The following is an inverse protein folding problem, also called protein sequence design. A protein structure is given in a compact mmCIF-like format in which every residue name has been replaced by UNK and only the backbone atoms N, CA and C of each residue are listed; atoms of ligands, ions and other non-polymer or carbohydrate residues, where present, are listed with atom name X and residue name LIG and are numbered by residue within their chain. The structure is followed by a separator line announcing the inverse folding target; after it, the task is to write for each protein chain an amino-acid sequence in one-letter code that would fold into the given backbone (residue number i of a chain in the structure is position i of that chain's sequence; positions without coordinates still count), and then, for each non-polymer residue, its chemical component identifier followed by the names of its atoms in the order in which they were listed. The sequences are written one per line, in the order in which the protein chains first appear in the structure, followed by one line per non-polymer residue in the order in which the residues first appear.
data_IF_841301021158
#
_entry.id   IF_841301021158
#
_cell.length_a   1.000
_cell.length_b   1.000
_cell.length_c   1.000
_cell.angle_alpha   90.00
_cell.angle_beta   90.00
_cell.angle_gamma   90.00
#
_symmetry.space_group_name_H-M   'P 1'
#
loop_
_entity.id
_entity.type
_entity.pdbx_description
1 polymer ?
#
# COMPACT_ATOMS: atom_id res chain seq x y z
N UNK A 1 -11.25 -11.59 7.21
CA UNK A 1 -10.20 -10.63 6.86
C UNK A 1 -9.35 -10.39 5.97
N UNK A 2 -9.53 -9.92 5.01
CA UNK A 2 -8.11 -10.03 4.02
C UNK A 2 -6.67 -9.16 4.49
N UNK A 3 -6.41 -10.36 4.24
CA UNK A 3 -4.56 -9.85 4.97
C UNK A 3 -4.01 -8.87 3.95
N UNK A 4 -4.46 -8.86 2.93
CA UNK A 4 -3.87 -7.95 1.73
C UNK A 4 -4.13 -6.49 2.51
N UNK A 5 -5.09 -6.20 2.84
CA UNK A 5 -5.35 -4.53 3.43
C UNK A 5 -4.86 -4.27 5.27
N UNK A 6 -4.83 -5.37 5.96
CA UNK A 6 -4.21 -5.65 7.15
C UNK A 6 -2.26 -4.63 6.67
N UNK A 7 -2.40 -5.57 5.50
CA UNK A 7 -0.82 -5.43 5.34
C UNK A 7 -0.52 -4.45 5.04
N UNK A 8 -1.08 -3.68 4.01
CA UNK A 8 -1.07 -2.23 3.85
C UNK A 8 -1.20 -1.44 5.05
N UNK A 9 -2.02 -1.21 6.04
CA UNK A 9 -2.02 -0.37 7.20
C UNK A 9 -0.68 -0.80 8.22
N UNK A 10 -0.66 -1.90 8.31
CA UNK A 10 1.16 -2.45 8.46
C UNK A 10 2.49 -1.57 8.29
N UNK A 11 2.38 -1.85 6.63
CA UNK A 11 3.29 -0.51 5.45
C UNK A 11 3.62 0.17 6.03
N UNK A 12 2.20 0.90 6.24
CA UNK A 12 1.71 2.66 6.57
C UNK A 12 2.55 3.33 8.07
N UNK A 13 2.39 1.87 8.78
CA UNK A 13 2.44 2.30 10.29
C UNK A 13 3.87 2.59 10.15
N UNK A 14 4.93 1.14 9.48
CA UNK A 14 6.16 1.11 9.79
C UNK A 14 6.82 2.27 9.07
N UNK A 15 6.30 3.34 7.94
CA UNK A 15 6.59 4.52 7.82
C UNK A 15 6.69 5.66 8.27
N UNK A 16 5.56 5.63 9.18
CA UNK A 16 5.54 6.26 10.06
C UNK A 16 6.30 6.75 11.04
N UNK A 17 6.87 5.63 11.79
CA UNK A 17 7.78 4.90 12.93
C UNK A 17 9.40 5.05 12.52
N UNK A 18 9.57 4.71 10.93
CA UNK A 18 11.00 4.78 10.83
C UNK A 18 11.28 5.76 10.12
N UNK A 19 10.50 6.52 8.97
CA UNK A 19 10.00 7.73 8.20
C UNK A 19 11.45 7.55 7.45
N UNK A 20 12.08 6.12 7.01
CA UNK A 20 12.86 6.05 6.21
C UNK A 20 12.60 5.58 4.61
N UNK A 21 13.78 5.18 4.11
CA UNK A 21 13.42 4.71 2.68
C UNK A 21 12.01 3.60 2.93
N UNK A 22 11.20 3.90 1.93
CA UNK A 22 10.01 2.86 1.53
C UNK A 22 10.05 1.85 1.66
N UNK A 23 11.26 0.80 0.84
CA UNK A 23 11.94 -0.38 0.83
C UNK A 23 11.36 -1.15 2.62
N UNK A 24 12.73 0.14 2.98
CA UNK A 24 13.00 -0.41 4.59
C UNK A 24 11.59 -0.74 5.06
N UNK A 25 10.27 -0.40 4.91
CA UNK A 25 9.38 -0.73 5.44
C UNK A 25 8.78 -2.13 5.48
N UNK A 26 9.38 -2.93 4.70
CA UNK A 26 9.02 -4.43 4.58
C UNK A 26 9.81 -5.33 5.44
N UNK A 27 10.72 -4.76 5.83
CA UNK A 27 11.73 -5.46 6.43
C UNK A 27 11.28 -6.13 8.10
N UNK A 28 10.76 -5.40 8.98
CA UNK A 28 9.90 -5.69 9.93
C UNK A 28 9.16 -7.01 9.85
N UNK A 29 8.15 -6.65 8.40
CA UNK A 29 7.82 -7.97 8.26
C UNK A 29 8.59 -9.05 7.66
N UNK A 30 9.63 -8.85 7.00
CA UNK A 30 10.84 -10.25 7.18
C UNK A 30 11.00 -11.03 8.09
N UNK A 31 11.25 -10.18 9.55
CA UNK A 31 11.62 -10.20 10.84
C UNK A 31 10.37 -11.21 11.70
N UNK A 32 9.03 -10.57 11.54
CA UNK A 32 7.97 -11.29 11.99
C UNK A 32 7.95 -12.56 11.46
N UNK A 33 7.78 -12.93 9.84
CA UNK A 33 7.83 -14.27 9.57
C UNK A 33 8.40 -15.11 9.62
N UNK A 34 9.82 -14.76 9.92
CA UNK A 34 11.28 -15.62 10.21
C UNK A 34 10.87 -16.09 11.71
N UNK A 35 10.26 -15.07 12.52
CA UNK A 35 10.57 -15.25 13.73
C UNK A 35 9.19 -16.48 13.97
N UNK A 36 8.02 -16.41 13.49
CA UNK A 36 6.49 -17.16 13.43
C UNK A 36 7.14 -18.74 12.49
N UNK A 37 7.87 -18.91 11.52
CA UNK A 37 8.20 -19.77 10.65
C UNK A 37 9.41 -20.65 11.44
N UNK A 38 10.17 -19.91 12.21
CA UNK A 38 11.31 -20.43 12.67
C UNK A 38 12.60 -20.32 11.80
N UNK A 39 12.77 -20.01 11.06
CA UNK A 39 13.46 -19.73 9.80
C UNK A 39 15.20 -19.89 10.09
N UNK A 40 15.95 -20.68 9.51
CA UNK A 40 17.47 -20.28 10.32
C UNK A 40 18.51 -20.03 8.81
N UNK A 41 17.78 -21.02 7.62
CA UNK A 41 18.51 -20.29 6.59
C UNK A 41 17.12 -20.30 5.45
N UNK A 42 17.58 -18.99 4.82
CA UNK A 42 16.72 -18.72 3.79
C UNK A 42 16.40 -18.79 2.56
N UNK A 43 15.84 -19.94 1.77
CA UNK A 43 15.66 -20.17 0.73
C UNK A 43 14.24 -19.27 -0.14
N UNK A 44 14.81 -18.43 -0.65
CA UNK A 44 13.63 -16.94 -1.32
C UNK A 44 12.53 -17.43 -1.82
N UNK A 45 12.67 -18.43 -2.85
CA UNK A 45 11.29 -19.23 -3.44
C UNK A 45 10.21 -19.54 -2.17
N UNK A 46 11.10 -20.30 -1.18
CA UNK A 46 9.57 -20.59 -0.39
C UNK A 46 9.58 -19.56 0.80
N UNK A 47 9.74 -18.90 0.79
CA UNK A 47 10.05 -17.41 1.67
C UNK A 47 9.03 -16.39 1.22
N UNK A 48 9.31 -16.28 -0.34
CA UNK A 48 8.27 -15.39 -0.97
C UNK A 48 6.86 -15.89 -0.98
N UNK A 49 6.58 -17.37 -1.25
CA UNK A 49 5.47 -18.03 -0.71
C UNK A 49 4.56 -17.75 0.65
N UNK A 50 5.65 -18.56 1.48
CA UNK A 50 5.13 -18.03 2.75
C UNK A 50 4.68 -16.39 3.03
N UNK A 51 5.27 -15.53 2.86
CA UNK A 51 5.30 -14.08 2.75
C UNK A 51 3.95 -13.56 2.10
N UNK A 52 3.75 -14.26 1.00
CA UNK A 52 2.19 -13.75 0.18
C UNK A 52 1.66 -14.64 0.73
N UNK A 53 1.66 -15.86 1.60
CA UNK A 53 0.41 -16.79 2.25
C UNK A 53 0.20 -16.09 3.60
N UNK A 54 1.18 -15.26 3.82
CA UNK A 54 0.94 -14.60 5.32
C UNK A 54 0.00 -13.06 5.47
N UNK A 55 0.86 -12.15 4.30
CA UNK A 55 0.58 -10.88 4.10
C UNK A 55 -0.04 -10.41 2.81
N UNK A 56 -0.34 -11.70 1.74
CA UNK A 56 -1.49 -11.69 0.69
C UNK A 56 -0.78 -10.68 -0.31
N UNK A 57 0.71 -10.13 -0.19
CA UNK A 57 1.80 -8.98 -1.08
C UNK A 57 2.73 -10.32 -1.78
N UNK A 58 2.02 -10.63 -3.14
CA UNK A 58 3.28 -11.06 -4.02
C UNK A 58 4.48 -10.29 -4.75
N UNK A 59 5.54 -10.15 -3.91
CA UNK A 59 6.52 -9.51 -3.99
C UNK A 59 7.27 -9.73 -5.48
N UNK A 60 7.92 -9.56 -6.38
CA UNK A 60 9.03 -9.98 -7.14
C UNK A 60 10.05 -10.54 -6.70
N UNK A 61 11.28 -11.23 -7.16
CA UNK A 61 12.46 -12.12 -6.73
C UNK A 61 13.34 -10.65 -6.20
N UNK A 62 13.78 -9.66 -7.75
CA UNK A 62 14.30 -9.00 -7.38
C UNK A 62 14.30 -7.66 -6.19
N UNK A 63 12.59 -7.18 -6.21
CA UNK A 63 12.51 -6.31 -5.04
C UNK A 63 12.78 -6.82 -3.81
N UNK A 64 12.05 -8.21 -3.50
CA UNK A 64 12.72 -9.23 -2.24
C UNK A 64 14.12 -9.17 -2.04
N UNK A 65 14.82 -9.95 -2.80
CA UNK A 65 16.65 -9.42 -2.87
C UNK A 65 16.90 -8.06 -2.03
N UNK A 66 16.13 -6.93 -3.19
CA UNK A 66 16.57 -5.64 -2.32
C UNK A 66 16.11 -5.91 -1.02
N UNK A 67 15.05 -6.03 -0.39
CA UNK A 67 14.49 -5.94 1.10
C UNK A 67 16.00 -6.99 1.64
N UNK A 68 16.17 -7.99 1.71
CA UNK A 68 17.43 -8.77 2.23
C UNK A 68 17.95 -8.21 2.32
N UNK A 69 18.97 -7.43 1.46
CA UNK A 69 20.39 -6.97 0.88
C UNK A 69 20.21 -5.95 2.14
N UNK A 70 19.01 -4.82 2.13
CA UNK A 70 19.08 -3.70 3.04
C UNK A 70 18.85 -4.29 4.60
N UNK A 71 17.84 -5.50 4.58
CA UNK A 71 18.21 -6.69 5.84
C UNK A 71 19.38 -6.73 6.43
N UNK A 72 20.56 -7.29 5.64
CA UNK A 72 21.93 -7.57 5.96
C UNK A 72 22.27 -5.92 6.18
N UNK A 73 22.40 -4.79 5.31
CA UNK A 73 23.12 -3.68 6.17
C UNK A 73 22.55 -3.63 7.41
N UNK A 74 21.36 -3.58 7.70
CA UNK A 74 20.97 -3.59 9.20
C UNK A 74 21.40 -4.47 10.08
N UNK A 75 22.20 -5.48 9.78
CA UNK A 75 22.68 -6.36 10.77
C UNK A 75 21.26 -7.81 10.76
N UNK A 76 20.60 -7.82 10.48
CA UNK A 76 19.53 -9.19 10.47
C UNK A 76 19.53 -9.89 9.92
N UNK A 77 19.92 -9.78 9.29
CA UNK A 77 20.52 -10.87 8.40
C UNK A 77 21.86 -11.21 8.01
N UNK A 78 22.43 -12.46 8.06
CA UNK A 78 24.51 -12.68 7.40
C UNK A 78 24.08 -12.99 6.27
N UNK A 79 24.79 -12.71 5.02
CA UNK A 79 24.94 -12.98 4.15
C UNK A 79 26.12 -14.45 3.91
N UNK A 80 25.80 -15.78 3.38
CA UNK A 80 27.28 -16.37 3.07
C UNK A 80 26.80 -17.22 1.98
N UNK A 81 27.66 -17.50 0.89
CA UNK A 81 27.59 -18.07 -0.39
C UNK A 81 26.80 -17.81 -0.69
N UNK A 82 26.15 -16.70 -1.08
CA UNK A 82 24.45 -16.18 -2.17
C UNK A 82 23.44 -16.54 -0.99
N UNK A 83 23.14 -17.30 0.10
CA UNK A 83 22.50 -17.26 1.12
C UNK A 83 22.05 -16.46 2.31
N UNK A 84 21.14 -16.22 2.49
CA UNK A 84 20.76 -15.44 3.98
C UNK A 84 20.55 -16.51 5.11
N UNK A 85 21.19 -15.83 6.34
CA UNK A 85 20.97 -16.64 7.74
C UNK A 85 20.68 -15.59 8.53
N UNK A 86 19.17 -16.19 9.41
CA UNK A 86 19.15 -15.04 10.44
C UNK A 86 20.15 -14.78 11.26
N UNK A 87 20.32 -14.02 11.92
CA UNK A 87 20.57 -13.14 13.24
C UNK A 87 19.03 -12.98 14.33
N UNK A 88 19.29 -13.95 15.01
CA UNK A 88 18.63 -14.44 15.83
C UNK A 88 18.26 -13.13 17.30
N UNK A 89 19.34 -12.65 16.95
CA UNK A 89 19.34 -11.47 18.64
C UNK A 89 18.82 -10.56 17.89
N UNK A 90 18.71 -10.23 16.71
CA UNK A 90 18.64 -8.84 15.76
C UNK A 90 16.83 -9.02 15.89
N UNK A 91 16.47 -9.96 15.29
CA UNK A 91 15.08 -10.92 14.49
C UNK A 91 13.95 -10.41 15.77
N UNK A 92 14.68 -11.10 17.24
CA UNK A 92 13.53 -10.98 18.62
C UNK A 92 13.18 -9.20 18.92
N UNK A 93 13.84 -8.54 18.18
CA UNK A 93 13.46 -7.33 18.49
C UNK A 93 12.23 -6.90 17.47
N UNK A 94 11.73 -7.30 16.39
CA UNK A 94 10.65 -6.93 15.43
C UNK A 94 9.54 -7.85 15.76
N UNK A 95 9.21 -8.06 17.11
CA UNK A 95 8.06 -8.42 17.50
C UNK A 95 6.68 -7.52 17.10
N UNK A 96 5.87 -7.39 16.33
CA UNK A 96 4.84 -7.01 16.11
C UNK A 96 3.29 -7.37 16.51
N UNK A 97 3.11 -8.35 17.15
CA UNK A 97 1.94 -8.97 17.02
C UNK A 97 0.74 -8.02 17.98
N UNK A 98 1.23 -6.90 18.72
CA UNK A 98 0.70 -6.24 19.38
C UNK A 98 -0.24 -5.04 18.29
N UNK A 99 1.06 -4.37 17.46
CA UNK A 99 0.46 -3.78 16.35
C UNK A 99 -0.42 -4.44 15.28
N UNK A 100 -0.31 -5.21 14.90
CA UNK A 100 -1.27 -6.27 14.15
C UNK A 100 -2.44 -6.29 14.65
N UNK A 101 -2.86 -7.02 15.44
CA UNK A 101 -3.47 -6.96 16.55
C UNK A 101 -4.99 -5.25 16.62
N UNK A 102 -4.15 -4.80 16.77
CA UNK A 102 -4.56 -3.71 16.58
C UNK A 102 -4.90 -3.02 15.51
N UNK A 103 -4.26 -3.10 14.43
CA UNK A 103 -4.60 -2.83 12.62
C UNK A 103 -5.90 -3.76 12.55
N UNK A 104 -5.80 -4.92 12.95
CA UNK A 104 -7.41 -5.54 12.44
C UNK A 104 -8.16 -5.68 13.08
N UNK A 105 -8.10 -4.83 14.20
CA UNK A 105 -9.39 -3.94 15.26
C UNK A 105 -9.89 -2.90 14.09
N UNK A 106 -8.89 -2.21 13.66
CA UNK A 106 -9.31 -0.87 13.04
C UNK A 106 -10.36 -1.75 11.51
N UNK A 107 -9.36 -2.35 10.67
CA UNK A 107 -9.89 -2.70 9.78
C UNK A 107 -11.42 -3.36 10.03
N UNK A 108 -11.13 -4.39 10.98
CA UNK A 108 -12.69 -4.80 11.03
C UNK A 108 -13.77 -3.95 11.44
N UNK A 109 -13.45 -2.79 12.20
CA UNK A 109 -14.49 -1.50 12.06
C UNK A 109 -14.43 -0.91 11.16
N UNK A 110 -13.80 -0.50 9.82
CA UNK A 110 -13.67 0.19 9.06
C UNK A 110 -14.64 -0.71 7.89
N UNK A 111 -14.62 -1.76 7.85
CA UNK A 111 -15.72 -3.13 7.05
C UNK A 111 -17.01 -3.04 8.02
N UNK A 112 -17.28 -3.00 9.12
CA UNK A 112 -18.42 -2.94 9.61
C UNK A 112 -18.98 -1.52 9.40
N UNK A 113 -18.44 -0.86 9.62
CA UNK A 113 -18.62 0.72 8.69
C UNK A 113 -19.83 0.74 7.35
N UNK A 114 -18.32 0.30 6.35
CA UNK A 114 -19.13 0.02 5.48
C UNK A 114 -20.59 -0.81 5.19
N UNK A 115 -20.27 -1.43 6.14
CA UNK A 115 -21.35 -2.41 5.87
C UNK A 115 -23.10 -1.74 6.56
N UNK A 116 -22.53 -1.76 7.35
CA UNK A 116 -23.73 -0.59 7.87
C UNK A 116 -24.36 0.77 7.30
N UNK A 117 -23.30 1.61 6.23
CA UNK A 117 -23.48 2.42 5.38
C UNK A 117 -24.13 1.53 4.20
N UNK A 118 -24.08 0.35 3.61
CA UNK A 118 -24.51 0.12 2.92
C UNK A 118 -25.56 -0.21 3.03
N UNK A 119 -26.30 -0.96 4.33
CA UNK A 119 -27.68 -1.34 4.86
C UNK A 119 -28.31 -0.23 5.20
N UNK A 120 -28.22 0.67 6.03
CA UNK A 120 -28.92 2.36 6.13
C UNK A 120 -29.12 2.85 4.81
N UNK A 121 -28.24 3.12 3.85
CA UNK A 121 -28.28 4.04 2.84
C UNK A 121 -28.84 3.61 1.34
N UNK A 122 -28.45 2.41 1.28
CA UNK A 122 -28.52 1.69 0.00
C UNK A 122 -29.98 0.97 0.03
N UNK A 123 -30.22 0.07 1.18
CA UNK A 123 -30.86 -1.71 1.78
C UNK A 123 -30.14 -2.22 0.85
N UNK A 124 -28.71 -2.76 1.10
CA UNK A 124 -28.08 -4.00 0.57
C UNK A 124 -27.39 -4.44 1.61
N UNK A 125 -26.84 -5.76 1.10
CA UNK A 125 -25.98 -6.50 2.29
C UNK A 125 -25.07 -7.30 1.80
N UNK A 126 -23.99 -6.42 1.28
CA UNK A 126 -22.92 -7.45 0.94
C UNK A 126 -22.26 -7.95 1.87
N UNK A 127 -21.36 -9.50 2.11
CA UNK A 127 -20.92 -10.12 2.98
C UNK A 127 -19.36 -9.22 2.60
N UNK A 128 -18.96 -9.72 3.90
CA UNK A 128 -17.65 -9.10 4.39
C UNK A 128 -16.26 -8.79 3.29
N UNK A 129 -16.39 -10.34 2.74
CA UNK A 129 -15.58 -10.45 1.55
C UNK A 129 -15.61 -9.54 0.21
N UNK A 130 -16.95 -9.63 0.12
CA UNK A 130 -17.28 -8.51 -1.13
C UNK A 130 -17.33 -7.30 -0.51
N UNK A 131 -17.20 -6.62 0.80
CA UNK A 131 -16.67 -5.11 0.49
C UNK A 131 -15.29 -4.90 0.73
N UNK A 132 -14.49 -6.20 1.26
CA UNK A 132 -12.88 -5.99 1.21
C UNK A 132 -12.37 -6.29 0.27
N UNK A 133 -13.30 -6.75 -0.99
CA UNK A 133 -12.60 -6.94 -2.63
C UNK A 133 -12.92 -5.85 -3.50
N UNK A 134 -13.98 -5.25 -2.48
CA UNK A 134 -14.53 -3.81 -3.58
C UNK A 134 -13.72 -2.68 -2.71
N UNK A 135 -13.23 -2.43 -1.51
CA UNK A 135 -12.42 -1.98 -1.04
C UNK A 135 -10.94 -2.03 -1.69
N UNK A 136 -10.04 -3.32 -2.21
CA UNK A 136 -8.94 -3.39 -2.26
C UNK A 136 -9.01 -2.75 -3.75
N UNK A 137 -10.23 -3.12 -4.78
CA UNK A 137 -10.45 -2.49 -6.03
C UNK A 137 -10.39 -0.92 -6.35
N UNK A 138 -10.80 -0.49 -5.20
CA UNK A 138 -11.13 0.89 -4.65
C UNK A 138 -9.56 1.59 -4.67
N UNK A 139 -8.95 1.23 -4.09
CA UNK A 139 -7.66 1.58 -3.26
C UNK A 139 -6.74 1.76 -4.48
N UNK A 140 -6.89 0.42 -5.41
CA UNK A 140 -5.49 0.07 -6.69
C UNK A 140 -6.18 1.56 -7.72
N UNK A 141 -7.57 2.05 -7.59
CA UNK A 141 -7.97 2.82 -8.51
C UNK A 141 -7.93 4.13 -8.46
N UNK A 142 -8.03 4.71 -6.79
CA UNK A 142 -7.92 5.98 -6.72
C UNK A 142 -7.19 6.35 -5.00
N UNK A 143 -6.20 5.39 -4.85
CA UNK A 143 -5.67 5.81 -4.02
C UNK A 143 -4.44 7.02 -3.97
N UNK A 144 -4.57 7.74 -5.17
CA UNK A 144 -3.62 8.93 -5.48
C UNK A 144 -4.49 9.73 -5.17
N UNK A 145 -6.07 9.84 -5.83
CA UNK A 145 -7.13 11.05 -5.34
C UNK A 145 -7.30 10.85 -4.26
N UNK A 146 -7.51 10.19 -3.61
CA UNK A 146 -7.72 9.76 -1.76
C UNK A 146 -6.30 10.93 -0.98
N UNK A 147 -5.42 10.59 -1.12
CA UNK A 147 -4.10 11.00 -0.94
C UNK A 147 -4.23 12.41 -1.18
N UNK A 148 -4.72 12.90 -2.36
CA UNK A 148 -4.93 14.62 -3.13
C UNK A 148 -6.20 15.08 -2.57
N UNK A 149 -6.97 14.59 -2.09
CA UNK A 149 -8.41 15.34 -1.14
C UNK A 149 -8.22 15.61 -0.16
N UNK A 150 -6.80 15.11 0.76
CA UNK A 150 -6.43 15.71 1.93
C UNK A 150 -5.79 17.20 1.86
N UNK A 151 -5.60 17.37 0.52
CA UNK A 151 -4.74 18.61 0.44
C UNK A 151 -5.63 20.20 -0.08
N UNK A 152 -6.15 19.28 -0.94
CA UNK A 152 -7.29 20.32 -1.96
C UNK A 152 -8.54 19.78 -1.34
N UNK A 153 -9.62 20.79 -1.41
CA UNK A 153 -11.07 20.81 -0.62
C UNK A 153 -11.75 19.89 -1.70
N UNK A 154 -11.46 19.82 -2.69
CA UNK A 154 -12.21 19.33 -4.32
C UNK A 154 -12.76 18.52 -5.23
N UNK A 155 -11.43 16.87 -4.78
CA UNK A 155 -11.90 16.24 -5.66
C UNK A 155 -11.65 14.51 -4.85
N UNK A 156 -13.15 14.58 -4.31
CA UNK A 156 -13.40 12.85 -4.10
C UNK A 156 -13.51 12.43 -5.42
N UNK A 157 -12.77 11.26 -5.56
CA UNK A 157 -13.33 10.68 -6.84
C UNK A 157 -14.96 10.67 -7.33
N UNK A 158 -15.18 11.15 -8.60
CA UNK A 158 -16.25 11.47 -9.32
C UNK A 158 -16.79 9.77 -9.82
N UNK A 159 -17.99 9.37 -9.25
CA UNK A 159 -18.59 8.04 -9.46
C UNK A 159 -18.50 7.85 -10.87
N UNK A 160 -17.72 7.54 -11.72
CA UNK A 160 -18.03 7.15 -13.23
C UNK A 160 -17.80 5.02 -12.94
N UNK A 161 -18.11 4.44 -11.84
CA UNK A 161 -18.55 2.92 -11.87
C UNK A 161 -19.57 2.56 -11.98
N UNK A 162 -19.87 1.44 -13.21
CA UNK A 162 -21.39 0.88 -13.22
C UNK A 162 -20.99 -0.40 -12.55
N UNK A 163 -19.92 -1.06 -11.34
CA UNK A 163 -19.63 -1.90 -10.46
C UNK A 163 -20.63 -1.55 -9.18
N UNK A 164 -21.79 -1.83 -8.84
CA UNK A 164 -22.73 -1.10 -7.64
C UNK A 164 -21.46 -0.98 -5.81
N UNK A 165 -20.84 -2.23 -5.79
CA UNK A 165 -19.89 -1.79 -4.77
C UNK A 165 -18.88 -0.99 -4.96
N UNK A 166 -18.08 -0.91 -6.05
CA UNK A 166 -17.59 0.92 -6.28
C UNK A 166 -17.68 1.66 -6.04
N UNK A 167 -19.42 1.91 -6.54
CA UNK A 167 -19.74 3.13 -6.09
C UNK A 167 -20.48 3.19 -4.36
N UNK A 168 -20.58 2.36 -3.56
CA UNK A 168 -20.60 1.86 -2.35
C UNK A 168 -19.46 2.67 -1.68
N UNK A 169 -18.31 2.36 -1.88
CA UNK A 169 -16.64 2.52 -1.38
C UNK A 169 -16.80 4.18 -1.43
N UNK A 170 -16.91 4.45 -2.54
CA UNK A 170 -16.39 5.81 -2.83
C UNK A 170 -17.80 7.26 -2.37
N UNK A 171 -18.88 6.46 -2.62
CA UNK A 171 -20.00 7.32 -1.87
C UNK A 171 -19.71 7.35 0.12
N UNK A 172 -19.52 5.98 0.61
CA UNK A 172 -18.78 6.02 1.70
C UNK A 172 -17.20 6.87 2.11
N UNK A 173 -16.72 6.48 1.53
CA UNK A 173 -15.36 7.53 1.53
C UNK A 173 -16.08 9.10 1.52
N UNK A 174 -16.68 9.75 0.96
CA UNK A 174 -17.28 10.74 0.89
C UNK A 174 -17.84 11.06 2.20
N UNK A 175 -18.55 10.17 2.38
CA UNK A 175 -19.28 10.23 3.73
C UNK A 175 -18.81 10.88 4.93
N UNK A 176 -17.62 9.59 5.08
CA UNK A 176 -16.70 9.68 6.47
C UNK A 176 -15.67 10.94 6.55
N UNK A 177 -15.73 11.60 5.05
CA UNK A 177 -14.79 12.90 4.97
C UNK A 177 -15.28 13.77 6.16
N UNK A 178 -16.83 14.01 5.97
CA UNK A 178 -17.23 15.05 6.76
C UNK A 178 -17.72 14.68 7.93
N UNK A 179 -18.21 13.36 8.31
CA UNK A 179 -18.80 12.54 9.13
C UNK A 179 -17.73 12.06 9.95
N UNK A 180 -16.99 11.55 9.89
CA UNK A 180 -16.03 10.67 11.27
C UNK A 180 -14.78 10.97 10.21
N UNK A 181 -13.84 12.32 10.99
CA UNK A 181 -12.23 12.10 10.30
C UNK A 181 -11.45 11.67 10.82
N UNK A 182 -11.87 10.68 11.86
CA UNK A 182 -10.88 9.49 12.69
C UNK A 182 -11.02 8.33 11.38
N UNK A 183 -11.72 7.70 11.17
CA UNK A 183 -11.81 6.52 10.25
C UNK A 183 -11.52 6.81 8.63
N UNK A 184 -11.74 8.62 8.21
CA UNK A 184 -11.15 8.91 6.81
C UNK A 184 -9.82 8.50 7.28
N UNK A 185 -9.12 9.20 8.43
CA UNK A 185 -8.18 9.56 8.10
C UNK A 185 -7.10 8.08 8.10
N UNK A 186 -7.75 6.70 8.73
CA UNK A 186 -7.58 5.80 8.95
C UNK A 186 -7.70 4.92 7.44
N UNK A 187 -8.42 5.30 6.86
CA UNK A 187 -8.96 4.94 5.38
C UNK A 187 -7.68 5.37 4.37
N UNK A 188 -6.96 6.70 4.70
CA UNK A 188 -5.94 7.28 4.21
C UNK A 188 -4.44 6.47 4.69
N UNK A 189 -4.15 6.19 5.92
CA UNK A 189 -3.36 5.39 6.14
C UNK A 189 -3.51 4.18 5.06
N UNK A 190 -4.18 3.28 4.96
CA UNK A 190 -4.36 1.96 4.26
C UNK A 190 -4.35 2.41 2.71
N UNK A 191 -5.01 3.67 2.48
CA UNK A 191 -4.04 4.37 0.60
C UNK A 191 -2.81 4.17 0.64
N UNK A 192 -2.40 5.23 1.92
CA UNK A 192 -0.80 5.27 1.73
C UNK A 192 0.11 4.36 1.45
N UNK A 193 -0.35 2.98 2.70
CA UNK A 193 0.14 1.36 2.66
C UNK A 193 -0.02 1.02 1.17
N UNK A 194 -0.79 1.25 0.38
CA UNK A 194 -0.89 0.95 -1.33
C UNK A 194 -0.19 1.29 -1.96
N UNK A 195 -0.21 2.61 -2.17
CA UNK A 195 1.03 3.27 -2.90
C UNK A 195 2.12 3.08 -2.37
N UNK A 196 2.26 2.99 -1.22
CA UNK A 196 3.71 2.40 -0.98
C UNK A 196 4.34 0.47 -1.14
N UNK A 197 3.19 0.16 -1.75
CA UNK A 197 3.36 -1.77 -1.62
C UNK A 197 3.36 -1.35 -3.31
N UNK A 198 2.51 -0.59 -3.74
CA UNK A 198 2.44 -0.47 -5.16
C UNK A 198 3.92 -0.27 -5.57
N UNK A 199 4.75 0.43 -5.20
CA UNK A 199 6.03 0.92 -5.90
C UNK A 199 7.09 0.01 -5.47
N UNK A 200 6.77 -1.32 -4.57
CA UNK A 200 7.63 -2.68 -4.53
C UNK A 200 7.23 -3.55 -5.56
N UNK A 201 5.43 -3.67 -5.69
CA UNK A 201 4.79 -4.54 -6.46
C UNK A 201 4.81 -4.39 -7.88
N UNK A 202 5.28 -3.69 -8.49
CA UNK A 202 5.04 -2.78 -9.53
C UNK A 202 6.79 -2.39 -9.92
N UNK A 203 7.66 -2.90 -9.55
CA UNK A 203 9.04 -2.44 -9.76
C UNK A 203 10.11 -3.12 -11.36
N UNK A 204 9.31 -4.21 -11.25
CA UNK A 204 9.75 -4.70 -12.26
C UNK A 204 9.46 -4.05 -13.71
N UNK A 205 8.53 -3.05 -13.63
CA UNK A 205 9.19 -2.25 -15.30
C UNK A 205 10.42 -1.87 -15.12
N UNK A 206 11.24 -1.86 -14.63
CA UNK A 206 12.53 -1.67 -14.76
C UNK A 206 13.07 -2.29 -15.64
N UNK A 207 12.69 -3.50 -16.13
CA UNK A 207 12.96 -3.96 -17.60
C UNK A 207 12.89 -2.97 -18.68
N UNK A 208 12.57 -1.67 -18.47
CA UNK A 208 12.34 -0.45 -19.10
C UNK A 208 13.62 0.69 -19.07
N UNK A 209 14.49 0.18 -17.87
CA UNK A 209 15.62 0.88 -18.00
C UNK A 209 16.64 0.38 -19.34
N UNK A 210 16.30 0.71 -20.29
CA UNK A 210 16.94 0.82 -21.73
C UNK A 210 16.57 2.75 -21.61
N UNK A 211 17.90 3.23 -22.03
CA UNK A 211 17.78 4.54 -22.48
C UNK A 211 16.60 4.94 -23.39
N UNK A 212 15.68 5.49 -23.33
CA UNK A 212 14.58 5.57 -24.54
C UNK A 212 15.05 6.60 -25.70
N UNK A 213 15.92 6.57 -26.73
CA UNK A 213 16.23 7.50 -27.39
C UNK A 213 15.27 7.32 -28.18
N UNK A 214 15.01 8.58 -29.01
CA UNK A 214 13.68 8.84 -29.67
C UNK A 214 12.25 8.82 -28.75
N UNK A 215 12.12 8.84 -27.63
CA UNK A 215 10.81 8.78 -26.70
C UNK A 215 9.80 10.05 -27.22
N UNK A 216 8.66 9.98 -28.06
CA UNK A 216 7.54 10.77 -28.41
C UNK A 216 6.74 10.89 -26.83
N UNK A 217 6.93 11.94 -26.22
CA UNK A 217 5.61 11.91 -25.43
C UNK A 217 4.65 12.78 -25.51
N UNK A 218 3.19 12.33 -25.08
CA UNK A 218 2.17 12.66 -26.03
C UNK A 218 1.44 13.25 -24.64
N UNK A 219 1.28 14.10 -23.97
CA UNK A 219 0.62 15.15 -23.08
C UNK A 219 -0.65 14.91 -22.97
N UNK A 220 -1.46 14.56 -22.75
CA UNK A 220 -2.96 14.75 -22.66
C UNK A 220 -3.53 15.74 -21.85
N UNK A 221 -4.31 16.76 -22.02
CA UNK A 221 -5.55 17.67 -21.67
C UNK A 221 -5.09 18.12 -20.17
N UNK A 222 -5.88 16.72 -20.03
CA UNK A 222 -5.66 16.71 -17.94
C UNK A 222 -4.40 17.01 -17.13
N UNK A 223 -3.55 15.98 -17.66
CA UNK A 223 -1.87 16.84 -17.91
C UNK A 223 -1.55 18.13 -17.63
N UNK A 224 -1.48 18.18 -19.32
CA UNK A 224 -1.59 19.78 -18.94
C UNK A 224 -2.21 20.99 -18.30
N UNK A 225 -3.73 20.76 -18.32
CA UNK A 225 -4.10 21.35 -16.96
C UNK A 225 -3.44 21.21 -15.62
N UNK A 226 -2.77 20.35 -15.16
CA UNK A 226 -2.24 20.19 -13.68
C UNK A 226 -1.00 20.68 -13.86
N UNK A 227 -0.29 20.61 -14.81
CA UNK A 227 1.19 21.46 -15.50
C UNK A 227 1.01 23.11 -14.93
N UNK A 228 -0.03 23.45 -15.64
CA UNK A 228 -0.32 24.63 -15.33
C UNK A 228 -1.31 25.30 -14.21
N UNK A 229 -1.17 24.50 -13.12
CA UNK A 229 -2.14 24.92 -12.09
C UNK A 229 -3.66 24.79 -11.74
N UNK A 230 -4.35 24.75 -12.81
CA UNK A 230 -5.31 24.51 -12.91
C UNK A 230 -6.11 23.44 -11.78
N UNK A 231 -5.41 22.42 -11.31
CA UNK A 231 -5.74 21.41 -10.67
C UNK A 231 -5.22 21.65 -9.04
N UNK A 232 -4.53 22.60 -9.13
CA UNK A 232 -3.80 23.01 -8.00
C UNK A 232 -2.20 22.80 -7.72
N UNK A 233 -1.57 23.66 -6.84
CA UNK A 233 -0.19 23.77 -6.52
C UNK A 233 0.41 22.46 -6.66
N UNK A 234 -0.14 21.61 -5.90
CA UNK A 234 0.21 20.15 -5.55
C UNK A 234 0.36 19.68 -6.17
N UNK A 235 -0.70 19.05 -7.67
CA UNK A 235 -0.71 18.55 -8.37
C UNK A 235 0.53 18.85 -9.59
N UNK A 236 0.35 20.78 -9.83
CA UNK A 236 1.65 21.12 -11.08
C UNK A 236 3.28 20.64 -10.16
N UNK A 237 3.27 20.86 -8.77
CA UNK A 237 4.58 20.56 -8.57
C UNK A 237 4.83 19.03 -8.69
N UNK A 238 4.09 17.80 -8.39
CA UNK A 238 4.16 16.46 -8.89
C UNK A 238 4.73 16.46 -9.90
N UNK A 239 3.81 17.04 -10.98
CA UNK A 239 4.04 16.83 -12.98
C UNK A 239 5.08 17.65 -13.13
N UNK A 240 5.66 18.52 -12.82
CA UNK A 240 6.85 19.60 -12.88
C UNK A 240 7.97 18.31 -12.26
N UNK A 241 7.86 17.79 -11.14
CA UNK A 241 9.23 16.86 -10.99
C UNK A 241 8.81 15.73 -11.72
N UNK A 242 7.87 15.20 -12.18
CA UNK A 242 7.86 13.78 -12.97
C UNK A 242 8.50 14.33 -14.63
N UNK A 243 8.08 15.48 -14.74
CA UNK A 243 8.70 15.88 -15.91
C UNK A 243 9.97 16.32 -15.96
N UNK A 244 10.87 17.01 -15.02
CA UNK A 244 12.21 16.75 -14.62
C UNK A 244 13.36 15.77 -14.47
N UNK A 245 12.40 14.53 -14.53
CA UNK A 245 13.08 13.18 -14.16
C UNK A 245 13.06 12.29 -15.75
N UNK A 246 12.38 12.60 -16.65
CA UNK A 246 12.07 12.61 -18.23
C UNK A 246 12.75 12.63 -19.12
#
# INVERSE_FOLDING_TARGET
MNRTIVSLAIIKSHWEREKTDYIDNFIPMLGCLCIEKKYNEINLDTFRLDFKTKYGLDIPTNPMITIFNRAVKRKLFLRNNGKFYINAEKIATYDNSIESTNIERKIRKLVDSILSFAQDKYNISPSECEVEDALLAFLKQYDLDILFATKEKSILPSIKSTKKLKYLISAFTISIHESDPVLFRFLLDVSIGHALAGAILYSETNSFIGKFRNLNIYIDTPLILSLIGYNGDFKQKAFVELLNTL
#
